data_IF_739176371108
#
_entry.id   IF_739176371108
#
_cell.length_a   1.000
_cell.length_b   1.000
_cell.length_c   1.000
_cell.angle_alpha   90.00
_cell.angle_beta   90.00
_cell.angle_gamma   90.00
#
_symmetry.space_group_name_H-M   'P 1'
#
loop_
_entity.id
_entity.type
_entity.pdbx_description
1 polymer ?
#
# COMPACT_ATOMS: atom_id res chain seq x y z
N UNK A 1 2.96 -3.58 -69.79
CA UNK A 1 2.18 -4.09 -70.16
C UNK A 1 1.92 -5.50 -69.37
N UNK A 2 1.02 -5.90 -68.82
CA UNK A 2 0.53 -7.07 -67.76
C UNK A 2 0.70 -6.98 -66.09
N UNK A 3 -0.75 -6.32 -65.78
CA UNK A 3 -1.14 -6.34 -65.08
C UNK A 3 -1.83 -7.86 -63.91
N UNK A 4 -1.64 -8.06 -62.88
CA UNK A 4 -2.40 -9.89 -62.38
C UNK A 4 -2.81 -8.84 -60.77
N UNK A 5 -3.49 -8.35 -60.45
CA UNK A 5 -4.87 -8.67 -60.37
C UNK A 5 -4.74 -10.29 -59.30
N UNK A 6 -4.49 -10.04 -58.00
CA UNK A 6 -4.91 -11.41 -57.23
C UNK A 6 -5.81 -10.70 -56.10
N UNK A 7 -7.27 -10.73 -56.39
CA UNK A 7 -8.06 -10.63 -55.17
C UNK A 7 -8.69 -11.81 -54.39
N UNK A 8 -8.99 -11.00 -53.05
CA UNK A 8 -9.92 -12.30 -52.05
C UNK A 8 -9.25 -13.28 -51.84
N UNK A 9 -9.03 -13.37 -50.45
CA UNK A 9 -9.88 -14.81 -49.62
C UNK A 9 -9.89 -13.47 -48.33
N UNK A 10 -11.09 -13.58 -48.06
CA UNK A 10 -11.75 -13.32 -46.68
C UNK A 10 -11.45 -14.73 -45.79
N UNK A 11 -10.66 -14.58 -44.68
CA UNK A 11 -10.92 -15.91 -43.75
C UNK A 11 -11.74 -15.19 -42.62
N UNK A 12 -12.72 -15.42 -42.74
CA UNK A 12 -13.05 -15.27 -41.14
C UNK A 12 -13.06 -16.39 -40.29
N UNK A 13 -12.53 -16.21 -39.46
CA UNK A 13 -11.87 -17.26 -38.19
C UNK A 13 -12.97 -16.58 -37.09
N UNK A 14 -14.05 -17.93 -37.02
CA UNK A 14 -14.97 -17.83 -35.83
C UNK A 14 -14.44 -18.29 -34.32
N UNK A 15 -14.00 -17.65 -34.15
CA UNK A 15 -13.82 -18.02 -32.40
C UNK A 15 -14.82 -18.71 -31.75
N UNK A 16 -15.20 -19.65 -31.66
CA UNK A 16 -15.77 -20.18 -30.41
C UNK A 16 -15.49 -19.71 -29.52
N UNK A 17 -16.58 -20.17 -28.72
CA UNK A 17 -17.17 -19.25 -27.06
C UNK A 17 -15.46 -20.05 -26.21
N UNK A 18 -15.20 -19.48 -25.77
CA UNK A 18 -14.90 -19.74 -24.36
C UNK A 18 -15.50 -18.24 -23.64
N UNK A 19 -16.37 -18.69 -22.55
CA UNK A 19 -17.12 -17.58 -21.83
C UNK A 19 -16.23 -17.47 -20.65
N UNK A 20 -16.15 -16.10 -20.44
CA UNK A 20 -15.09 -15.08 -20.37
C UNK A 20 -15.92 -15.38 -18.76
N UNK A 21 -15.06 -16.67 -18.06
CA UNK A 21 -15.09 -16.67 -16.46
C UNK A 21 -15.50 -15.78 -15.63
N UNK A 22 -16.45 -15.90 -15.30
CA UNK A 22 -16.93 -14.57 -14.24
C UNK A 22 -15.81 -13.64 -13.81
N UNK A 23 -16.25 -12.08 -14.60
CA UNK A 23 -15.29 -11.22 -14.35
C UNK A 23 -16.15 -10.75 -13.14
N UNK A 24 -15.17 -11.22 -11.89
CA UNK A 24 -15.70 -10.41 -10.42
C UNK A 24 -14.85 -9.29 -10.89
N UNK A 25 -15.64 -7.82 -11.29
CA UNK A 25 -15.25 -6.49 -11.30
C UNK A 25 -14.64 -6.26 -9.63
N UNK A 26 -13.87 -5.98 -9.90
CA UNK A 26 -12.69 -5.36 -8.38
C UNK A 26 -14.10 -4.75 -7.73
N UNK A 27 -14.31 -4.65 -6.57
CA UNK A 27 -15.59 -4.02 -6.01
C UNK A 27 -15.33 -2.82 -5.22
N UNK A 28 -14.54 -1.92 -5.97
CA UNK A 28 -13.22 -0.69 -5.39
C UNK A 28 -14.22 0.33 -5.58
N UNK A 29 -15.38 0.48 -5.49
CA UNK A 29 -15.63 1.95 -5.28
C UNK A 29 -15.84 2.25 -3.63
N UNK A 30 -14.43 2.66 -3.61
CA UNK A 30 -14.56 3.58 -1.94
C UNK A 30 -15.37 5.22 -2.37
N UNK A 31 -16.19 5.52 -1.56
CA UNK A 31 -17.28 6.51 -1.77
C UNK A 31 -16.69 8.08 -0.86
N UNK A 32 -15.87 7.59 -0.20
CA UNK A 32 -14.85 8.72 -0.14
C UNK A 32 -13.48 8.23 0.51
N UNK A 33 -12.51 9.30 -0.20
CA UNK A 33 -10.88 9.13 0.02
C UNK A 33 -10.91 10.37 0.76
N UNK A 34 -9.83 10.38 1.98
CA UNK A 34 -8.84 11.73 2.37
C UNK A 34 -7.67 11.22 2.56
N UNK A 35 -6.60 12.21 1.83
CA UNK A 35 -5.31 12.17 1.87
C UNK A 35 -5.27 12.70 3.19
N UNK A 36 -4.13 11.31 4.02
CA UNK A 36 -3.81 12.40 5.47
C UNK A 36 -2.21 12.81 5.45
N UNK A 37 -1.35 11.96 4.32
CA UNK A 37 0.00 12.53 4.42
C UNK A 37 0.41 12.15 2.97
N UNK A 38 1.43 12.09 2.37
CA UNK A 38 2.06 12.50 1.32
C UNK A 38 3.73 12.18 1.58
N UNK A 39 4.89 11.64 1.36
CA UNK A 39 5.81 11.74 1.53
C UNK A 39 6.36 10.76 0.68
N UNK A 40 7.69 11.18 -0.40
CA UNK A 40 8.59 10.08 -0.97
C UNK A 40 8.01 9.25 -2.04
N UNK A 41 7.07 10.04 -2.82
CA UNK A 41 5.91 9.15 -3.74
C UNK A 41 5.17 8.01 -3.27
N UNK A 42 5.00 8.19 -2.06
CA UNK A 42 3.91 7.85 -0.81
C UNK A 42 3.01 8.51 -0.18
N UNK A 43 1.57 7.96 -0.59
CA UNK A 43 0.20 8.12 0.14
C UNK A 43 -0.43 7.46 1.18
N UNK A 44 -0.57 8.66 2.52
CA UNK A 44 -1.44 7.92 3.36
C UNK A 44 -2.80 8.15 3.04
N UNK A 45 -3.86 7.41 3.27
CA UNK A 45 -5.04 7.88 2.79
C UNK A 45 -6.07 7.07 3.79
N UNK A 46 -7.00 7.68 3.87
CA UNK A 46 -7.95 6.84 5.02
C UNK A 46 -9.38 7.19 3.53
N UNK A 47 -10.36 5.41 3.74
CA UNK A 47 -10.78 5.54 2.95
C UNK A 47 -12.26 4.56 3.29
N UNK A 48 -13.39 5.32 3.17
CA UNK A 48 -14.41 4.92 3.65
C UNK A 48 -15.21 4.15 2.29
N UNK A 49 -15.84 2.54 2.55
CA UNK A 49 -16.56 2.02 1.44
C UNK A 49 -17.70 1.74 2.46
N UNK A 50 -18.66 0.66 1.55
CA UNK A 50 -19.99 0.27 2.51
C UNK A 50 -19.55 -1.12 3.29
N UNK A 51 -17.75 -1.48 3.13
CA UNK A 51 -17.72 -2.44 3.96
C UNK A 51 -17.09 -2.12 4.75
N UNK A 52 -16.90 -0.90 5.07
CA UNK A 52 -16.00 -0.55 6.25
C UNK A 52 -14.84 1.04 5.81
N UNK A 53 -14.19 1.25 6.85
CA UNK A 53 -13.00 1.84 6.75
C UNK A 53 -11.92 1.78 7.09
N UNK A 54 -10.94 1.96 6.01
CA UNK A 54 -9.31 1.37 5.87
C UNK A 54 -8.65 2.92 5.72
N UNK A 55 -7.50 2.73 6.41
CA UNK A 55 -6.08 2.92 5.81
C UNK A 55 -5.44 2.65 5.10
N UNK A 56 -4.57 2.90 3.84
CA UNK A 56 -3.87 2.70 2.83
C UNK A 56 -2.75 3.38 2.68
N UNK A 57 -1.52 2.89 2.84
CA UNK A 57 -0.15 3.33 2.43
C UNK A 57 -0.10 2.55 1.25
N UNK A 58 0.37 3.96 -0.25
CA UNK A 58 0.71 2.97 -1.29
C UNK A 58 1.66 4.24 -2.38
N UNK A 59 1.95 4.02 -3.53
CA UNK A 59 2.76 4.48 -4.01
C UNK A 59 1.57 5.60 -4.78
N UNK A 60 1.99 6.73 -4.99
CA UNK A 60 1.16 8.04 -5.80
C UNK A 60 1.79 7.68 -7.33
N UNK A 61 2.30 6.87 -7.80
CA UNK A 61 2.16 6.11 -8.82
C UNK A 61 1.47 4.42 -9.50
N UNK A 62 1.16 4.30 -10.54
CA UNK A 62 0.63 2.54 -10.61
C UNK A 62 1.37 2.17 -10.26
N UNK A 63 1.61 1.13 -9.20
CA UNK A 63 2.05 -0.17 -9.18
C UNK A 63 2.09 -1.11 -9.94
N UNK A 64 2.68 -1.54 -10.98
CA UNK A 64 2.81 -2.45 -12.12
C UNK A 64 2.87 -3.68 -11.14
N UNK A 65 3.20 -4.22 -9.95
CA UNK A 65 3.43 -5.19 -9.41
C UNK A 65 2.56 -5.52 -8.37
N UNK A 66 1.77 -6.11 -7.74
CA UNK A 66 1.04 -6.55 -6.26
C UNK A 66 2.07 -6.42 -5.16
N UNK A 67 1.63 -5.89 -4.20
CA UNK A 67 2.02 -5.80 -2.70
C UNK A 67 3.06 -4.67 -2.31
N UNK A 68 2.93 -3.84 -3.06
CA UNK A 68 3.03 -1.87 -3.05
C UNK A 68 2.48 -1.38 -2.16
N UNK A 69 0.87 -1.72 -1.90
CA UNK A 69 0.11 -1.48 -1.10
C UNK A 69 0.05 -2.07 0.02
N UNK A 70 -0.55 -1.07 1.22
CA UNK A 70 -0.58 -1.92 2.38
C UNK A 70 -2.34 -1.13 2.82
N UNK A 71 -3.41 -2.41 3.09
CA UNK A 71 -4.44 -1.34 3.51
C UNK A 71 -4.18 -2.14 5.32
N UNK A 72 -4.91 -0.99 5.97
CA UNK A 72 -5.24 -1.42 7.21
C UNK A 72 -6.41 -1.25 7.66
N UNK A 73 -6.89 -1.93 8.71
CA UNK A 73 -7.87 -0.99 9.90
C UNK A 73 -7.28 -0.15 10.74
N UNK A 74 -8.40 0.94 10.95
CA UNK A 74 -7.79 1.42 11.97
C UNK A 74 -7.14 1.40 12.79
N UNK A 75 -7.21 0.01 13.50
CA UNK A 75 -6.68 -0.58 14.47
C UNK A 75 -5.08 -0.94 14.37
N UNK A 76 -5.24 -1.64 13.53
CA UNK A 76 -3.77 -1.96 12.84
C UNK A 76 -2.84 -0.77 12.20
N UNK A 77 -3.59 0.11 11.75
CA UNK A 77 -2.98 1.60 11.58
C UNK A 77 -2.49 2.14 12.54
N UNK A 78 -2.77 2.49 13.89
CA UNK A 78 -2.95 2.62 15.13
C UNK A 78 -1.33 2.07 15.17
N UNK A 79 -1.77 0.87 15.30
CA UNK A 79 -0.24 -0.27 15.75
C UNK A 79 0.94 0.32 14.99
N UNK A 80 0.30 -0.19 13.31
CA UNK A 80 2.00 0.44 12.58
C UNK A 80 2.21 1.64 13.01
N UNK A 81 1.59 2.70 13.73
CA UNK A 81 1.60 4.38 13.42
C UNK A 81 2.80 4.33 15.12
N UNK A 82 2.25 3.40 15.88
CA UNK A 82 3.15 3.36 16.92
C UNK A 82 4.64 2.65 16.92
N UNK A 83 4.88 2.16 16.27
CA UNK A 83 5.88 1.24 16.22
C UNK A 83 6.84 2.12 15.13
N UNK A 84 6.29 2.81 13.88
CA UNK A 84 6.81 3.92 13.02
C UNK A 84 7.57 5.24 13.87
N UNK A 85 6.56 5.99 14.82
CA UNK A 85 7.26 6.61 15.84
C UNK A 85 8.57 6.22 16.77
N UNK A 86 9.17 5.30 16.25
CA UNK A 86 10.26 4.90 17.19
C UNK A 86 11.31 5.05 15.73
N UNK A 87 11.14 5.51 14.70
CA UNK A 87 11.98 5.49 13.86
C UNK A 87 13.07 6.68 13.81
N UNK A 88 13.49 7.31 14.39
CA UNK A 88 14.66 8.27 14.44
C UNK A 88 15.32 7.58 15.77
N UNK A 89 14.85 6.92 17.08
CA UNK A 89 15.14 6.38 17.62
C UNK A 89 15.76 5.15 17.28
N UNK A 90 15.34 4.78 16.59
CA UNK A 90 16.05 3.19 16.10
C UNK A 90 17.18 3.41 15.12
N UNK A 91 16.98 4.44 14.29
CA UNK A 91 17.96 5.07 13.38
C UNK A 91 19.35 5.36 13.76
N UNK A 92 18.71 6.38 15.47
CA UNK A 92 20.29 6.49 16.06
C UNK A 92 20.65 5.40 16.83
N UNK A 93 19.83 4.42 17.25
CA UNK A 93 20.51 3.48 17.87
C UNK A 93 21.67 2.73 16.48
N UNK A 94 21.01 2.17 15.86
CA UNK A 94 21.46 1.31 14.38
C UNK A 94 22.55 2.04 14.22
N UNK A 95 22.62 3.53 14.16
CA UNK A 95 24.26 4.17 13.76
C UNK A 95 25.08 4.04 14.85
N UNK A 96 24.65 4.15 15.87
CA UNK A 96 25.82 3.84 17.14
C UNK A 96 26.02 2.23 17.20
N UNK A 97 25.27 1.27 17.48
CA UNK A 97 25.15 -0.42 17.66
C UNK A 97 26.12 -0.87 16.59
N UNK A 98 25.91 -0.61 15.15
CA UNK A 98 26.36 -0.66 13.95
C UNK A 98 25.40 -2.47 13.41
N UNK A 99 24.49 -2.54 14.34
CA UNK A 99 23.17 -3.62 14.35
C UNK A 99 23.07 -3.10 12.41
N UNK A 100 22.54 -4.56 11.92
CA UNK A 100 21.66 -4.33 10.83
C UNK A 100 20.38 -4.04 10.64
N UNK A 101 19.79 -4.21 11.60
CA UNK A 101 18.42 -4.28 11.45
C UNK A 101 17.63 -4.64 12.80
N UNK A 102 16.78 -3.86 12.99
CA UNK A 102 15.73 -4.16 14.24
C UNK A 102 14.20 -4.35 13.94
N UNK A 103 13.70 -5.29 14.48
CA UNK A 103 12.25 -5.59 14.50
C UNK A 103 11.11 -5.31 15.64
N UNK A 104 9.92 -4.37 15.20
CA UNK A 104 9.02 -4.45 16.21
C UNK A 104 7.62 -4.69 15.80
N UNK A 105 7.10 -5.86 16.52
CA UNK A 105 5.60 -6.32 16.03
C UNK A 105 4.84 -5.12 16.41
N UNK A 106 3.72 -4.95 15.37
CA UNK A 106 2.93 -4.11 15.64
C UNK A 106 1.64 -4.72 15.40
N UNK A 107 0.98 -4.94 16.21
CA UNK A 107 -0.83 -5.67 16.52
C UNK A 107 -0.13 -6.97 16.83
N UNK A 108 -1.11 -7.85 16.16
CA UNK A 108 -0.93 -9.15 16.26
C UNK A 108 -0.60 -9.54 14.80
N UNK A 109 -1.18 -9.31 13.49
CA UNK A 109 -0.67 -9.51 12.17
C UNK A 109 0.58 -8.77 11.41
N UNK A 110 0.89 -7.75 12.13
CA UNK A 110 2.00 -7.19 11.21
C UNK A 110 3.21 -6.64 11.92
N UNK A 111 4.75 -6.09 11.76
CA UNK A 111 5.81 -5.98 12.08
C UNK A 111 6.53 -5.26 11.22
N UNK A 112 6.84 -4.23 12.06
CA UNK A 112 7.78 -2.89 11.33
C UNK A 112 9.22 -3.26 11.49
N UNK A 113 9.91 -3.47 10.78
CA UNK A 113 11.71 -3.81 10.21
C UNK A 113 12.28 -2.65 10.10
N UNK A 114 13.56 -2.18 11.21
CA UNK A 114 14.22 -1.05 10.42
C UNK A 114 15.36 -1.68 10.03
N UNK A 115 16.15 -1.07 8.91
CA UNK A 115 17.50 -1.81 8.53
C UNK A 115 18.43 -0.40 8.00
N UNK A 116 19.50 -0.55 8.18
CA UNK A 116 20.11 0.75 7.42
C UNK A 116 20.95 -0.26 6.54
N UNK A 117 21.12 -0.23 4.70
CA UNK A 117 21.65 -1.24 3.94
C UNK A 117 23.05 -0.49 4.37
N UNK A 118 23.81 -1.13 3.40
CA UNK A 118 25.15 -1.23 2.99
C UNK A 118 26.01 0.57 2.95
N UNK A 119 24.67 1.07 2.27
CA UNK A 119 25.56 2.57 1.54
C UNK A 119 24.81 3.49 2.89
N UNK A 120 24.66 3.42 3.75
CA UNK A 120 23.95 4.05 5.10
C UNK A 120 22.41 4.59 5.03
N UNK A 121 21.49 3.97 4.09
CA UNK A 121 20.33 3.83 3.87
C UNK A 121 19.90 3.31 4.38
N UNK A 122 18.64 4.22 5.14
CA UNK A 122 17.39 3.76 6.08
C UNK A 122 15.89 3.48 5.55
N UNK A 123 15.94 2.32 5.95
CA UNK A 123 14.20 2.26 5.80
C UNK A 123 13.23 1.83 6.89
N UNK A 124 12.48 1.56 6.64
CA UNK A 124 11.33 1.03 7.82
C UNK A 124 10.60 0.07 6.46
N UNK A 125 10.64 -0.96 6.58
CA UNK A 125 9.40 -2.31 6.13
C UNK A 125 8.35 -2.71 6.85
N UNK A 126 7.78 -2.10 6.46
CA UNK A 126 6.01 -2.80 7.30
C UNK A 126 5.72 -4.81 6.41
N UNK A 127 5.53 -4.97 7.52
CA UNK A 127 5.25 -6.68 6.72
C UNK A 127 4.04 -6.86 7.41
N UNK A 128 2.85 -7.47 7.08
CA UNK A 128 1.99 -8.30 7.14
C UNK A 128 2.50 -9.89 7.45
N UNK A 129 1.82 -10.99 8.60
CA UNK A 129 2.33 -11.91 8.83
C UNK A 129 1.94 -12.46 7.48
N UNK A 130 2.73 -13.37 6.95
CA UNK A 130 2.56 -14.29 5.88
C UNK A 130 3.14 -13.94 4.13
N UNK A 131 3.42 -12.09 3.87
CA UNK A 131 3.76 -11.39 3.49
C UNK A 131 5.03 -11.59 2.82
N UNK A 132 5.14 -11.36 1.91
CA UNK A 132 7.03 -11.78 0.95
C UNK A 132 7.30 -10.31 0.57
N UNK A 133 6.31 -9.62 0.53
CA UNK A 133 7.06 -8.12 -0.24
C UNK A 133 6.31 -7.07 1.07
N UNK A 134 7.11 -6.43 1.45
CA UNK A 134 6.91 -5.29 2.30
C UNK A 134 6.59 -3.96 2.00
N UNK A 135 5.54 -3.57 2.22
CA UNK A 135 5.55 -1.65 2.01
C UNK A 135 6.89 -0.92 2.85
N UNK A 136 7.70 -0.54 2.34
CA UNK A 136 9.07 0.21 2.39
C UNK A 136 9.06 1.71 2.88
N UNK A 137 8.85 2.19 3.46
CA UNK A 137 9.22 3.67 3.69
C UNK A 137 10.63 3.81 4.11
N UNK A 138 11.02 5.41 3.76
CA UNK A 138 12.19 6.16 3.85
C UNK A 138 12.22 6.78 5.36
N UNK A 139 13.11 7.23 5.87
CA UNK A 139 12.91 7.65 7.35
C UNK A 139 11.47 8.56 7.18
N UNK A 140 12.46 10.01 6.02
CA UNK A 140 11.15 10.86 6.52
C UNK A 140 9.46 10.53 6.30
N UNK A 141 9.41 9.32 5.09
CA UNK A 141 8.13 9.23 5.05
C UNK A 141 7.70 8.12 6.04
N UNK A 142 8.17 7.61 6.89
CA UNK A 142 7.84 6.68 8.30
C UNK A 142 7.83 7.26 9.49
N UNK A 143 8.69 8.70 9.24
CA UNK A 143 8.17 9.95 10.41
C UNK A 143 6.75 10.96 10.13
N UNK A 144 6.55 11.13 8.90
CA UNK A 144 5.51 11.76 8.50
C UNK A 144 4.47 11.03 8.41
N UNK A 145 4.14 9.83 8.78
CA UNK A 145 2.74 8.89 8.38
C UNK A 145 2.70 8.19 10.03
N UNK A 146 3.31 8.24 10.94
CA UNK A 146 3.51 7.56 12.17
C UNK A 146 2.48 8.64 13.07
N UNK A 147 2.31 10.10 13.04
CA UNK A 147 1.30 10.65 13.41
C UNK A 147 0.11 10.40 13.56
N UNK A 148 -0.55 10.61 12.00
CA UNK A 148 -1.39 10.38 11.34
C UNK A 148 -1.92 8.81 11.68
N UNK A 149 -1.14 7.86 11.20
CA UNK A 149 -1.64 6.33 11.68
C UNK A 149 -1.80 6.20 12.91
N UNK A 150 -1.52 6.80 14.11
CA UNK A 150 -1.52 6.30 15.52
C UNK A 150 -3.14 7.36 15.72
N UNK A 151 -3.03 8.29 14.95
CA UNK A 151 -4.40 9.13 14.48
C UNK A 151 -5.52 8.19 14.20
N UNK A 152 -5.38 6.90 13.36
CA UNK A 152 -6.48 6.44 12.45
C UNK A 152 -7.82 6.24 13.49
N UNK A 153 -8.08 5.33 14.38
CA UNK A 153 -9.00 4.96 15.28
C UNK A 153 -10.02 6.56 15.11
N UNK A 154 -8.68 7.79 15.77
CA UNK A 154 -10.27 8.52 15.50
C UNK A 154 -10.54 9.37 14.61
N UNK A 155 -9.73 9.24 13.42
CA UNK A 155 -9.87 9.74 12.34
C UNK A 155 -11.22 9.16 11.68
N UNK A 156 -11.20 7.77 11.48
CA UNK A 156 -12.30 7.05 11.05
C UNK A 156 -13.19 7.27 11.71
N UNK A 157 -13.57 7.18 13.09
CA UNK A 157 -14.66 7.91 13.64
C UNK A 157 -15.47 9.04 13.21
N UNK A 158 -14.33 9.77 12.83
CA UNK A 158 -15.00 11.49 12.32
C UNK A 158 -15.52 11.24 10.61
N UNK A 159 -14.91 9.91 10.22
CA UNK A 159 -15.21 9.91 8.57
C UNK A 159 -16.60 9.01 8.96
N UNK A 160 -16.21 7.61 9.75
CA UNK A 160 -17.64 7.22 10.09
C UNK A 160 -18.98 7.86 10.09
N UNK A 161 -18.72 9.52 11.23
CA UNK A 161 -20.02 10.29 11.53
C UNK A 161 -20.33 11.00 10.58
N UNK A 162 -19.54 11.18 9.06
CA UNK A 162 -19.53 12.31 8.32
C UNK A 162 -20.04 11.74 6.94
N UNK A 163 -19.83 10.75 6.91
CA UNK A 163 -19.95 9.71 5.69
C UNK A 163 -21.15 8.23 5.74
N UNK A 164 -22.41 8.95 5.70
CA UNK A 164 -23.79 7.78 6.24
C UNK A 164 -23.97 7.02 4.63
N UNK A 165 -24.45 5.71 5.28
CA UNK A 165 -25.18 4.73 4.19
C UNK A 165 -26.21 4.65 4.85
#
# INVERSE_FOLDING_TARGET
>A
MRALLCWLMLGAVAFAGGEPATGEKPDDDFFFTWRLATSDRMRLSINKSRRGTVVDIRPDFPCCFGGCELSLTPEQAAAVGKALARTDAVYERLQRTREASEAIVAGKDYRVVFRTDKTGRFEAAVFREGDLIPVTLARDAANTFAPPLQKAVELAKRVDKKVRF
#
